data_IF_538066589495
#
_entry.id   IF_538066589495
#
_cell.length_a   1.000
_cell.length_b   1.000
_cell.length_c   1.000
_cell.angle_alpha   90.00
_cell.angle_beta   90.00
_cell.angle_gamma   90.00
#
_symmetry.space_group_name_H-M   'P 1'
#
loop_
_entity.id
_entity.type
_entity.pdbx_description
1 polymer ?
#
# COMPACT_ATOMS: atom_id res chain seq x y z
N UNK A 1 -8.25 9.19 -1.01
CA UNK A 1 -7.31 8.72 -1.74
C UNK A 1 -5.71 8.66 -1.37
N UNK A 2 -5.20 7.86 -1.51
CA UNK A 2 -3.63 7.85 -1.17
C UNK A 2 -3.01 7.79 -2.54
N UNK A 3 -1.75 8.84 -2.55
CA UNK A 3 -1.11 8.90 -3.66
C UNK A 3 -0.28 7.69 -3.94
N UNK A 4 0.00 7.11 -5.39
CA UNK A 4 0.77 5.75 -5.47
C UNK A 4 1.76 6.47 -7.10
N UNK A 5 2.80 7.28 -7.03
CA UNK A 5 3.79 7.72 -7.00
C UNK A 5 4.68 6.91 -8.32
N UNK A 6 5.26 5.64 -7.62
CA UNK A 6 6.00 4.73 -7.97
C UNK A 6 5.45 3.50 -8.50
N UNK A 7 4.07 3.43 -8.23
CA UNK A 7 3.34 1.72 -8.24
C UNK A 7 3.31 1.28 -7.40
N UNK A 8 3.07 0.22 -7.35
CA UNK A 8 3.06 -0.75 -6.32
C UNK A 8 4.31 -1.96 -6.54
N UNK A 9 5.80 -2.01 -6.50
CA UNK A 9 6.57 -2.75 -6.56
C UNK A 9 6.52 -3.66 -5.49
N UNK A 10 7.46 -4.75 -5.44
CA UNK A 10 7.23 -6.02 -4.36
C UNK A 10 7.34 -5.28 -3.24
N UNK A 11 8.12 -4.32 -2.85
CA UNK A 11 8.50 -3.52 -1.04
C UNK A 11 7.33 -3.34 -1.09
N UNK A 12 6.54 -2.38 -1.44
CA UNK A 12 5.48 -1.33 -1.22
C UNK A 12 4.05 -2.38 -0.63
N UNK A 13 4.16 -3.30 -1.68
CA UNK A 13 3.07 -4.71 -1.48
C UNK A 13 3.46 -5.29 -0.60
N UNK A 14 4.33 -6.00 -0.13
CA UNK A 14 4.62 -6.65 1.03
C UNK A 14 4.36 -5.65 2.26
N UNK A 15 4.98 -4.62 2.28
CA UNK A 15 4.50 -3.71 3.60
C UNK A 15 2.93 -3.47 3.71
N UNK A 16 2.45 -3.18 3.11
CA UNK A 16 0.86 -2.80 2.52
C UNK A 16 0.20 -3.96 3.58
N UNK A 17 0.37 -5.29 2.60
CA UNK A 17 -0.21 -6.27 2.93
C UNK A 17 0.34 -6.94 4.48
N UNK A 18 1.41 -6.66 5.23
CA UNK A 18 2.15 -6.51 6.37
C UNK A 18 1.18 -5.78 7.66
N UNK A 19 0.66 -4.46 7.50
CA UNK A 19 0.26 -3.79 7.69
C UNK A 19 -1.45 -4.28 8.36
N UNK A 20 -1.99 -4.71 6.93
CA UNK A 20 -3.15 -5.34 6.82
C UNK A 20 -3.69 -6.49 7.42
N UNK A 21 -2.53 -7.73 7.56
CA UNK A 21 -2.25 -8.59 7.99
C UNK A 21 -1.99 -8.28 9.57
N UNK A 22 -1.43 -7.55 9.88
CA UNK A 22 -1.53 -6.65 11.29
C UNK A 22 -2.39 -6.66 12.32
N UNK A 23 -3.45 -6.28 11.76
CA UNK A 23 -4.88 -5.79 11.93
C UNK A 23 -6.25 -6.79 11.66
N UNK A 24 -5.96 -7.87 11.13
CA UNK A 24 -6.56 -8.70 10.73
C UNK A 24 -7.49 -9.45 9.65
N UNK A 25 -6.96 -7.99 8.56
CA UNK A 25 -7.03 -9.04 7.18
C UNK A 25 -7.71 -8.17 6.57
N UNK A 26 -8.88 -7.07 7.17
CA UNK A 26 -9.80 -6.51 7.08
C UNK A 26 -9.60 -5.22 6.20
N UNK A 27 -8.82 -5.25 4.81
CA UNK A 27 -8.85 -3.65 4.18
C UNK A 27 -8.98 -3.97 2.40
N UNK A 28 -10.01 -3.36 1.89
CA UNK A 28 -9.34 -3.20 0.51
C UNK A 28 -9.35 -2.20 -0.33
N UNK A 29 -8.10 -2.62 -1.04
CA UNK A 29 -7.76 -1.83 -2.23
C UNK A 29 -8.77 -1.28 -3.73
N UNK A 30 -9.38 -0.20 -3.83
CA UNK A 30 -10.30 0.15 -4.61
C UNK A 30 -9.62 0.81 -5.59
N UNK A 31 -9.66 0.10 -7.06
CA UNK A 31 -8.97 1.47 -8.19
C UNK A 31 -9.94 1.08 -9.24
N UNK A 32 -10.62 2.23 -9.47
CA UNK A 32 -11.99 2.31 -10.20
C UNK A 32 -13.28 1.17 -9.72
N UNK A 33 -13.67 0.59 -11.17
CA UNK A 33 -14.82 0.01 -10.29
C UNK A 33 -14.34 -1.63 -9.46
N UNK A 34 -13.11 -1.47 -9.72
CA UNK A 34 -12.12 -3.15 -8.97
C UNK A 34 -11.80 -3.32 -7.53
N UNK A 35 -11.96 -4.00 -7.10
CA UNK A 35 -11.47 -4.09 -5.19
C UNK A 35 -10.39 -5.41 -5.47
N UNK A 36 -9.44 -5.10 -4.29
CA UNK A 36 -8.53 -5.82 -4.51
C UNK A 36 -8.14 -6.22 -2.88
N UNK A 37 -8.14 -7.33 -2.79
CA UNK A 37 -7.59 -7.79 -1.51
C UNK A 37 -6.28 -6.95 -0.92
N UNK A 38 -5.94 -5.92 -0.03
CA UNK A 38 -4.79 -5.86 1.01
C UNK A 38 -4.10 -6.76 1.46
N UNK A 39 -4.84 -7.73 2.14
CA UNK A 39 -4.11 -8.70 2.53
C UNK A 39 -3.37 -9.05 1.84
N UNK A 40 -3.53 -9.38 0.46
CA UNK A 40 -2.63 -10.35 -0.29
C UNK A 40 -1.98 -9.59 -1.70
N UNK A 41 -0.20 -10.16 -1.11
CA UNK A 41 1.18 -9.35 -1.73
C UNK A 41 0.46 -9.69 -3.77
N UNK A 42 0.01 -10.97 -3.80
CA UNK A 42 -0.22 -11.07 -5.84
C UNK A 42 -1.32 -10.12 -6.03
N UNK A 43 -2.84 -9.99 -5.06
CA UNK A 43 -3.83 -9.13 -5.37
C UNK A 43 -3.46 -7.37 -5.56
N UNK A 44 -2.58 -7.34 -4.54
CA UNK A 44 -1.53 -5.61 -4.53
C UNK A 44 -0.86 -5.38 -5.43
N UNK A 45 -0.10 -6.38 -6.40
CA UNK A 45 0.70 -6.64 -7.72
C UNK A 45 0.02 -6.23 -8.53
N UNK A 46 -1.17 -7.10 -8.56
CA UNK A 46 -2.44 -6.93 -9.86
C UNK A 46 -2.96 -5.20 -10.05
N UNK A 47 -3.40 -4.95 -8.80
CA UNK A 47 -3.87 -3.52 -8.53
C UNK A 47 -2.88 -2.08 -8.88
N UNK A 48 -1.46 -2.32 -9.04
CA UNK A 48 0.11 -1.89 -9.35
C UNK A 48 -0.38 -1.97 -10.33
N UNK A 49 -0.08 -2.88 -11.41
CA UNK A 49 -0.53 -3.59 -12.73
C UNK A 49 -1.56 -2.38 -13.63
N UNK A 50 -2.85 -2.35 -13.06
CA UNK A 50 -3.99 -1.73 -13.45
C UNK A 50 -3.85 -0.56 -12.81
N UNK A 51 -3.53 0.05 -12.07
CA UNK A 51 -3.02 1.71 -11.57
C UNK A 51 -1.98 1.85 -12.88
N UNK A 52 -1.12 1.41 -13.03
CA UNK A 52 -0.02 1.65 -14.05
C UNK A 52 -0.72 1.70 -15.28
N UNK A 53 -1.41 0.95 -15.54
CA UNK A 53 -1.88 0.88 -16.98
C UNK A 53 -2.86 2.20 -17.35
N UNK A 54 -3.69 2.24 -16.07
CA UNK A 54 -4.50 3.51 -16.67
C UNK A 54 -4.32 4.41 -16.11
N UNK A 55 -2.60 4.68 -15.31
CA UNK A 55 -2.39 6.12 -15.19
C UNK A 55 -3.03 6.95 -14.40
N UNK A 56 -3.56 5.86 -13.02
CA UNK A 56 -4.15 6.67 -12.05
C UNK A 56 -2.75 6.99 -10.87
N UNK A 57 -3.08 8.43 -10.44
CA UNK A 57 -2.23 8.75 -9.35
C UNK A 57 -2.48 8.63 -7.91
N UNK A 58 -3.84 8.29 -7.77
CA UNK A 58 -4.48 7.60 -6.68
C UNK A 58 -4.99 6.39 -6.40
N UNK A 59 -5.29 5.83 -5.04
CA UNK A 59 -6.21 4.93 -5.02
C UNK A 59 -7.04 4.85 -3.76
N UNK A 60 -8.15 4.69 -3.44
CA UNK A 60 -8.62 4.33 -2.04
C UNK A 60 -8.67 3.21 -1.52
N UNK A 61 -8.32 2.66 0.19
CA UNK A 61 -8.08 1.97 0.69
C UNK A 61 -9.36 2.43 1.34
N UNK A 62 -9.86 0.98 2.04
CA UNK A 62 -11.01 1.08 2.49
C UNK A 62 -11.05 0.05 3.67
N UNK A 63 -11.54 0.22 4.75
CA UNK A 63 -11.49 -1.19 5.80
C UNK A 63 -11.18 -0.47 7.19
N UNK A 64 -10.29 -1.35 8.32
CA UNK A 64 -10.14 -1.00 9.75
C UNK A 64 -9.40 -0.03 9.32
N UNK A 65 -9.88 0.91 9.89
CA UNK A 65 -9.55 2.36 10.16
C UNK A 65 -8.09 2.34 10.51
N UNK A 66 -7.68 1.45 11.44
CA UNK A 66 -6.63 1.35 12.19
C UNK A 66 -5.17 1.33 11.34
N UNK A 67 -5.29 0.00 10.34
CA UNK A 67 -4.53 -0.01 8.75
C UNK A 67 -4.30 0.72 8.14
N UNK A 68 -5.75 1.62 8.08
CA UNK A 68 -6.13 2.32 6.97
C UNK A 68 -5.00 3.82 7.42
N UNK A 69 -4.92 3.99 8.50
CA UNK A 69 -3.64 5.07 9.26
C UNK A 69 -2.26 4.66 8.97
N UNK A 70 -2.19 3.63 8.93
CA UNK A 70 -0.65 2.84 9.11
C UNK A 70 -0.32 2.95 7.49
N UNK A 71 -1.24 3.02 6.42
CA UNK A 71 -1.28 2.79 5.33
C UNK A 71 -0.84 4.32 4.82
N UNK A 72 -1.79 5.12 5.32
CA UNK A 72 -1.08 6.69 4.74
C UNK A 72 -0.16 7.06 5.51
N UNK A 73 0.49 6.75 6.54
CA UNK A 73 2.05 7.07 7.35
C UNK A 73 2.97 6.16 6.67
N UNK A 74 2.80 5.18 5.47
CA UNK A 74 3.75 4.35 4.85
C UNK A 74 3.70 5.37 3.51
N UNK A 75 2.47 5.70 3.18
CA UNK A 75 2.71 6.89 1.42
C UNK A 75 3.24 7.59 2.23
N UNK A 76 3.35 8.37 3.07
CA UNK A 76 3.90 9.50 3.19
C UNK A 76 5.39 9.04 2.95
N UNK A 77 5.92 8.09 3.70
CA UNK A 77 7.40 8.06 3.48
C UNK A 77 7.91 7.54 1.81
N UNK A 78 6.99 7.39 1.02
CA UNK A 78 6.99 6.87 -0.52
C UNK A 78 7.01 5.21 -0.58
N UNK A 79 5.68 4.41 0.50
CA UNK A 79 5.98 3.35 0.93
C UNK A 79 7.19 2.23 1.56
N UNK A 80 7.88 3.33 1.89
CA UNK A 80 9.31 2.50 2.54
C UNK A 80 10.70 2.82 1.41
N UNK A 81 10.10 3.49 0.25
CA UNK A 81 11.07 3.84 -0.70
C UNK A 81 11.96 4.95 -1.07
N UNK A 82 12.58 5.80 -1.59
CA UNK A 82 13.14 6.49 -1.96
C UNK A 82 12.64 6.61 -3.43
N UNK A 83 12.97 7.78 -4.08
CA UNK A 83 13.10 7.87 -5.41
C UNK A 83 13.62 7.10 -6.56
N UNK A 84 14.75 6.46 -5.74
CA UNK A 84 15.88 5.64 -6.60
C UNK A 84 15.10 3.94 -6.52
N UNK A 85 14.46 3.66 -5.58
CA UNK A 85 13.67 2.65 -5.67
C UNK A 85 14.25 1.82 -4.26
N UNK A 86 15.14 2.33 -3.23
CA UNK A 86 15.97 1.99 -2.25
C UNK A 86 15.03 1.88 -1.00
N UNK A 87 15.41 1.18 -0.24
CA UNK A 87 14.51 1.13 1.06
C UNK A 87 14.97 2.43 1.63
N UNK A 88 14.30 2.78 2.57
CA UNK A 88 14.40 3.88 3.67
C UNK A 88 13.61 3.74 4.70
N UNK A 89 14.82 4.01 6.20
CA UNK A 89 13.83 3.89 7.41
C UNK A 89 12.22 4.15 7.54
N UNK A 90 11.66 3.18 7.88
CA UNK A 90 10.32 3.39 8.37
C UNK A 90 10.09 4.03 9.74
N UNK A 91 9.29 5.47 9.56
CA UNK A 91 8.87 5.53 11.37
C UNK A 91 8.70 4.98 12.09
N UNK A 92 9.04 5.51 13.73
CA UNK A 92 8.65 4.45 14.77
C UNK A 92 6.79 3.74 14.92
N UNK A 93 6.52 4.51 14.27
CA UNK A 93 5.39 4.02 13.76
C UNK A 93 4.99 2.96 13.46
N UNK A 94 5.63 2.52 12.41
CA UNK A 94 5.48 1.48 11.46
C UNK A 94 6.70 0.21 11.97
N UNK A 95 7.46 0.33 13.14
CA UNK A 95 8.55 -0.43 13.62
C UNK A 95 8.40 -1.78 13.71
N UNK A 96 6.93 -2.04 13.69
CA UNK A 96 6.84 -3.51 13.89
C UNK A 96 6.18 -4.31 12.62
N UNK A 97 7.08 -3.69 11.37
CA UNK A 97 7.20 -4.12 9.76
C UNK A 97 8.85 -4.23 9.52
N UNK A 98 9.53 -4.09 11.01
CA UNK A 98 10.81 -4.39 10.32
C UNK A 98 10.88 -5.99 10.83
#
# INVERSE_FOLDING_TARGET
>A
GVPVKLGFHSRPCLLVAKIVQYYGGQVELCVGPDRFDASSVLDLQWAGGKIQKENLDQVIFEGDVRALKDIEILASVNYGEDTMGKGVPLPEALSYLK
#
